data_IF_536095475637
#
_entry.id   IF_536095475637
#
_cell.length_a   1.000
_cell.length_b   1.000
_cell.length_c   1.000
_cell.angle_alpha   90.00
_cell.angle_beta   90.00
_cell.angle_gamma   90.00
#
_symmetry.space_group_name_H-M   'P 1'
#
loop_
_entity.id
_entity.type
_entity.pdbx_description
1 polymer ?
#
# COMPACT_ATOMS: atom_id res chain seq x y z
N UNK A 1 -7.63 -11.73 -29.98
CA UNK A 1 -8.01 -10.54 -30.22
C UNK A 1 -8.56 -9.74 -28.67
N UNK A 2 -9.63 -11.03 -28.64
CA UNK A 2 -9.78 -10.93 -26.99
C UNK A 2 -8.73 -10.79 -26.16
N UNK A 3 -7.99 -11.68 -26.22
CA UNK A 3 -6.97 -12.07 -25.08
C UNK A 3 -5.99 -10.88 -24.83
N UNK A 4 -5.19 -10.74 -25.43
CA UNK A 4 -4.53 -9.07 -25.86
C UNK A 4 -5.11 -8.00 -24.74
N UNK A 5 -6.49 -7.92 -25.24
CA UNK A 5 -7.29 -6.66 -23.92
C UNK A 5 -7.37 -6.70 -22.58
N UNK A 6 -7.26 -7.73 -22.32
CA UNK A 6 -7.58 -8.13 -20.94
C UNK A 6 -5.80 -8.39 -20.03
N UNK A 7 -4.73 -9.27 -20.86
CA UNK A 7 -3.57 -8.81 -20.97
C UNK A 7 -2.65 -8.53 -19.38
N UNK A 8 -3.14 -6.71 -20.14
CA UNK A 8 -2.81 -5.87 -19.08
C UNK A 8 -3.70 -5.47 -17.84
N UNK A 9 -5.01 -5.96 -17.71
CA UNK A 9 -5.60 -6.06 -16.59
C UNK A 9 -5.67 -7.04 -15.55
N UNK A 10 -4.63 -7.84 -15.87
CA UNK A 10 -4.29 -9.14 -14.98
C UNK A 10 -3.37 -8.64 -14.11
N UNK A 11 -2.33 -8.04 -14.34
CA UNK A 11 -1.04 -7.18 -14.11
C UNK A 11 -0.93 -6.11 -13.19
N UNK A 12 -2.33 -5.21 -13.84
CA UNK A 12 -2.08 -4.10 -12.47
C UNK A 12 -2.69 -4.00 -11.46
N UNK A 13 -2.50 -4.06 -10.52
CA UNK A 13 -2.85 -4.20 -9.13
C UNK A 13 -3.88 -2.72 -8.98
N UNK A 14 -5.36 -2.75 -8.80
CA UNK A 14 -6.11 -1.42 -8.91
C UNK A 14 -5.41 -0.38 -7.44
N UNK A 15 -5.37 1.00 -7.32
CA UNK A 15 -5.23 1.83 -6.70
C UNK A 15 -6.19 1.74 -6.07
N UNK A 16 -5.91 1.63 -4.16
CA UNK A 16 -6.68 0.82 -2.69
C UNK A 16 -5.79 2.58 -2.13
N UNK A 17 -7.67 2.73 -1.69
CA UNK A 17 -7.67 4.03 -1.05
C UNK A 17 -7.71 3.54 0.58
N UNK A 18 -7.47 3.67 1.56
CA UNK A 18 -7.84 3.24 2.62
C UNK A 18 -8.14 4.93 3.95
N UNK A 19 -9.13 4.60 4.53
CA UNK A 19 -9.24 5.60 5.53
C UNK A 19 -8.36 5.58 7.13
N UNK A 20 -7.79 5.62 7.47
CA UNK A 20 -6.46 5.21 8.93
C UNK A 20 -7.08 6.30 9.72
N UNK A 21 -7.67 6.29 10.96
CA UNK A 21 -7.97 7.16 11.86
C UNK A 21 -6.54 7.73 12.63
N UNK A 22 -6.32 9.16 12.44
CA UNK A 22 -5.37 9.56 13.38
C UNK A 22 -3.85 9.49 11.77
N UNK A 23 -4.38 9.55 10.76
CA UNK A 23 -3.69 10.65 9.85
C UNK A 23 -4.52 12.07 9.68
N UNK A 24 -3.24 12.66 9.64
CA UNK A 24 -3.48 13.97 9.51
C UNK A 24 -3.72 14.61 8.04
N UNK A 25 -2.76 13.79 7.43
CA UNK A 25 -2.17 14.27 5.73
C UNK A 25 -2.45 13.23 5.22
N UNK A 26 -2.47 13.24 3.83
CA UNK A 26 -2.38 11.94 2.62
C UNK A 26 -1.28 11.33 2.73
N UNK A 27 -1.18 9.75 2.62
CA UNK A 27 -0.07 9.01 2.57
C UNK A 27 0.13 7.76 1.92
N UNK A 28 0.66 8.23 0.39
CA UNK A 28 1.02 7.32 -0.67
C UNK A 28 1.87 5.98 -0.07
N UNK A 29 1.36 5.04 -0.39
CA UNK A 29 2.36 3.50 -0.61
C UNK A 29 2.44 3.12 -1.93
N UNK A 30 3.52 3.14 -2.30
CA UNK A 30 3.85 1.80 -3.72
C UNK A 30 4.41 0.97 -2.90
N UNK A 31 4.15 -0.07 -3.94
CA UNK A 31 4.68 -1.68 -3.44
C UNK A 31 5.49 -1.92 -4.77
N UNK A 32 6.83 -2.13 -4.71
CA UNK A 32 7.41 -2.60 -6.16
C UNK A 32 7.34 -4.43 -6.49
N UNK A 33 8.22 -4.05 -7.10
CA UNK A 33 7.95 -6.01 -7.91
C UNK A 33 8.43 -7.13 -6.81
N UNK A 34 9.02 -6.77 -5.83
CA UNK A 34 9.89 -7.44 -4.71
C UNK A 34 9.14 -7.47 -3.45
N UNK A 35 7.73 -6.58 -3.48
CA UNK A 35 6.48 -6.68 -2.51
C UNK A 35 7.13 -5.61 -1.61
N UNK A 36 8.39 -4.47 -1.72
CA UNK A 36 8.75 -3.52 -0.77
C UNK A 36 8.12 -2.94 -0.75
N UNK A 37 7.37 -2.15 0.51
CA UNK A 37 6.70 -0.98 0.48
C UNK A 37 7.46 0.08 0.65
N UNK A 38 7.45 1.82 -0.14
CA UNK A 38 7.81 2.82 -0.23
C UNK A 38 6.62 4.00 0.52
N UNK A 39 7.03 4.11 1.71
CA UNK A 39 5.80 5.36 2.00
C UNK A 39 6.51 6.49 1.91
N UNK A 40 5.67 7.29 1.45
CA UNK A 40 5.96 8.97 1.61
C UNK A 40 3.96 9.49 1.89
N UNK A 41 4.85 10.55 2.81
CA UNK A 41 3.53 11.98 3.30
C UNK A 41 4.44 12.93 3.72
N UNK A 42 3.53 13.57 4.07
CA UNK A 42 4.29 15.42 4.56
C UNK A 42 4.91 15.11 5.08
N UNK A 43 4.58 14.24 6.72
CA UNK A 43 5.10 14.37 8.43
C UNK A 43 5.49 12.52 8.70
N UNK A 44 5.99 12.98 9.59
CA UNK A 44 6.82 11.59 9.69
C UNK A 44 6.18 10.95 10.78
N UNK A 45 4.75 11.64 11.49
CA UNK A 45 4.18 11.13 12.24
C UNK A 45 3.05 9.84 11.39
N UNK A 46 2.43 10.48 10.15
CA UNK A 46 2.02 9.47 9.16
C UNK A 46 2.36 8.60 8.66
N UNK A 47 3.56 8.91 7.99
CA UNK A 47 4.68 8.04 7.58
C UNK A 47 4.76 6.73 8.80
N UNK A 48 4.86 7.10 10.05
CA UNK A 48 5.33 5.87 10.75
C UNK A 48 3.94 5.34 10.83
N UNK A 49 2.87 5.95 11.12
CA UNK A 49 1.21 5.44 11.38
C UNK A 49 1.12 4.29 9.75
N UNK A 50 1.14 4.96 9.00
CA UNK A 50 1.29 4.08 7.83
C UNK A 50 1.97 2.95 7.78
N UNK A 51 3.41 3.11 8.45
CA UNK A 51 4.58 1.91 8.23
C UNK A 51 3.60 0.51 9.14
N UNK A 52 3.03 1.17 10.47
CA UNK A 52 2.87 0.41 11.34
C UNK A 52 1.22 -0.29 10.60
N UNK A 53 0.52 0.18 10.21
CA UNK A 53 -0.47 -0.33 9.16
C UNK A 53 0.18 -1.48 8.21
N UNK A 54 0.91 -0.99 7.84
CA UNK A 54 1.70 -1.96 6.52
C UNK A 54 2.12 -3.30 7.13
N UNK A 55 2.93 -3.19 8.28
CA UNK A 55 3.07 -4.46 9.10
C UNK A 55 2.19 -5.19 9.73
N UNK A 56 0.66 -4.47 10.46
CA UNK A 56 -0.30 -5.12 10.41
C UNK A 56 -0.56 -6.17 9.36
N UNK A 57 -1.05 -5.15 8.26
CA UNK A 57 -1.41 -5.54 6.68
C UNK A 57 -0.85 -6.83 6.75
N UNK A 58 0.32 -6.73 6.43
CA UNK A 58 1.36 -8.09 5.77
C UNK A 58 1.74 -8.86 6.65
N UNK A 59 1.82 -8.66 7.88
CA UNK A 59 2.41 -9.53 8.76
C UNK A 59 1.84 -9.87 10.41
N UNK A 60 0.54 -9.35 10.36
CA UNK A 60 0.07 -9.56 11.72
C UNK A 60 0.35 -10.57 12.90
N UNK A 61 0.19 -11.80 11.98
CA UNK A 61 0.29 -13.11 12.96
C UNK A 61 1.71 -13.49 13.01
N UNK A 62 3.23 -12.83 12.65
CA UNK A 62 4.35 -12.54 12.91
C UNK A 62 4.89 -11.90 13.92
N UNK A 63 3.64 -10.73 14.26
CA UNK A 63 4.35 -9.89 15.24
C UNK A 63 3.40 -10.30 16.51
N UNK A 64 2.37 -11.37 16.95
CA UNK A 64 1.77 -11.80 17.85
C UNK A 64 2.37 -12.85 18.28
#
# INVERSE_FOLDING_TARGET
MLTELLLPLLFVSPAETHTIPGLLDEVVVTIDDRGVPKITGENRADVVRAQGWMHARDRLFQMD
#
